data_IF_782167260857
#
_entry.id   IF_782167260857
#
_cell.length_a   1.000
_cell.length_b   1.000
_cell.length_c   1.000
_cell.angle_alpha   90.00
_cell.angle_beta   90.00
_cell.angle_gamma   90.00
#
_symmetry.space_group_name_H-M   'P 1'
#
loop_
_entity.id
_entity.type
_entity.pdbx_description
1 polymer ?
#
# COMPACT_ATOMS: atom_id res chain seq x y z
N UNK A 1 6.25 1.45 -15.74
CA UNK A 1 4.81 1.62 -15.50
C UNK A 1 5.21 3.04 -14.39
N UNK A 2 3.92 4.17 -14.75
CA UNK A 2 4.27 5.25 -13.56
C UNK A 2 4.01 5.06 -12.51
N UNK A 3 4.23 5.90 -11.43
CA UNK A 3 3.84 6.22 -10.04
C UNK A 3 2.08 5.59 -9.82
N UNK A 4 1.26 6.69 -10.86
CA UNK A 4 0.10 6.83 -10.67
C UNK A 4 -0.53 5.08 -10.70
N UNK A 5 0.14 4.60 -11.64
CA UNK A 5 -0.26 3.10 -12.33
C UNK A 5 -0.14 2.08 -11.52
N UNK A 6 1.29 2.50 -10.48
CA UNK A 6 1.14 1.72 -9.01
C UNK A 6 -0.09 1.46 -8.10
N UNK A 7 -0.51 2.96 -7.49
CA UNK A 7 -1.46 3.30 -7.35
C UNK A 7 -2.75 2.83 -7.60
N UNK A 8 -2.80 2.66 -8.71
CA UNK A 8 -3.94 2.31 -9.48
C UNK A 8 -4.26 0.63 -8.94
N UNK A 9 -3.10 0.33 -9.65
CA UNK A 9 -2.96 -1.47 -9.04
C UNK A 9 -3.08 -1.66 -7.85
N UNK A 10 -2.40 -1.49 -6.92
CA UNK A 10 -2.74 -1.48 -5.50
C UNK A 10 -4.38 -1.07 -5.23
N UNK A 11 -4.89 -0.37 -5.26
CA UNK A 11 -6.63 0.02 -5.21
C UNK A 11 -7.33 -1.09 -5.84
N UNK A 12 -6.51 -1.47 -7.13
CA UNK A 12 -7.23 -2.64 -7.76
C UNK A 12 -7.15 -3.91 -6.95
N UNK A 13 -6.11 -3.98 -6.32
CA UNK A 13 -5.81 -5.34 -5.42
C UNK A 13 -6.91 -5.40 -4.41
N UNK A 14 -6.62 -3.77 -3.66
CA UNK A 14 -7.12 -4.30 -1.99
C UNK A 14 -8.40 -3.38 -1.77
N UNK A 15 -9.19 -3.08 -3.04
CA UNK A 15 -10.62 -2.35 -2.71
C UNK A 15 -11.54 -3.67 -2.97
N UNK A 16 -11.26 -4.93 -3.86
CA UNK A 16 -12.06 -6.23 -4.01
C UNK A 16 -11.85 -6.83 -2.99
N UNK A 17 -10.90 -7.05 -2.28
CA UNK A 17 -10.24 -8.13 -1.25
C UNK A 17 -11.08 -7.69 -0.15
N UNK A 18 -10.66 -6.48 0.39
CA UNK A 18 -11.77 -5.45 1.23
C UNK A 18 -13.24 -5.73 1.40
N UNK A 19 -13.90 -5.52 0.20
CA UNK A 19 -15.28 -5.75 -0.07
C UNK A 19 -15.95 -7.02 0.01
N UNK A 20 -15.09 -8.21 -0.43
CA UNK A 20 -14.95 -9.51 -0.21
C UNK A 20 -15.17 -9.82 1.00
N UNK A 21 -13.87 -9.58 2.20
CA UNK A 21 -14.19 -9.73 3.48
C UNK A 21 -15.65 -9.39 4.28
N UNK A 22 -15.58 -7.95 3.55
CA UNK A 22 -16.85 -7.38 4.48
C UNK A 22 -18.34 -7.60 3.43
N UNK A 23 -18.09 -8.91 2.94
CA UNK A 23 -19.64 -9.45 2.34
C UNK A 23 -19.89 -10.93 3.61
N UNK A 24 -18.51 -11.14 4.27
CA UNK A 24 -18.55 -12.63 5.23
C UNK A 24 -19.49 -11.88 6.35
N UNK A 25 -20.01 -13.18 7.37
CA UNK A 25 -20.51 -13.31 8.48
C UNK A 25 -19.99 -12.65 9.45
N UNK A 26 -20.41 -11.67 10.19
CA UNK A 26 -19.53 -11.28 11.59
C UNK A 26 -18.47 -11.83 12.38
N UNK A 27 -18.46 -13.36 12.37
CA UNK A 27 -17.42 -14.12 12.80
C UNK A 27 -15.73 -14.04 12.38
N UNK A 28 -16.48 -14.15 10.87
CA UNK A 28 -15.42 -14.38 10.01
C UNK A 28 -14.69 -13.08 10.03
N UNK A 29 -15.54 -12.01 9.51
CA UNK A 29 -14.86 -10.84 9.48
C UNK A 29 -14.10 -9.90 10.98
N UNK A 30 -14.93 -10.60 12.33
CA UNK A 30 -14.16 -10.09 13.63
C UNK A 30 -12.84 -11.00 13.59
N UNK A 31 -12.19 -11.87 13.01
CA UNK A 31 -11.44 -12.75 12.96
C UNK A 31 -10.03 -12.35 11.86
N UNK A 32 -10.79 -11.81 10.59
CA UNK A 32 -10.11 -11.04 9.73
C UNK A 32 -9.00 -10.07 10.05
N UNK A 33 -7.66 -9.72 10.16
CA UNK A 33 -7.12 -8.88 10.67
C UNK A 33 -6.40 -8.42 8.96
N UNK A 34 -6.26 -8.80 7.81
CA UNK A 34 -5.50 -8.48 6.60
C UNK A 34 -6.98 -7.17 6.00
N UNK A 35 -7.98 -7.57 6.29
CA UNK A 35 -8.78 -6.21 5.95
C UNK A 35 -8.32 -4.94 6.23
N UNK A 36 -8.00 -5.01 7.67
CA UNK A 36 -7.61 -3.82 8.16
C UNK A 36 -6.38 -3.35 7.58
N UNK A 37 -5.31 -4.33 7.29
CA UNK A 37 -4.13 -3.87 7.01
C UNK A 37 -3.88 -3.52 5.31
N UNK A 38 -4.89 -4.05 4.23
CA UNK A 38 -5.39 -3.53 3.08
C UNK A 38 -6.08 -2.22 3.22
N UNK A 39 -6.80 -2.09 3.81
CA UNK A 39 -7.41 -0.51 4.02
C UNK A 39 -6.48 0.52 4.73
N UNK A 40 -5.75 -0.12 5.45
CA UNK A 40 -4.25 1.25 5.84
C UNK A 40 -3.29 1.54 5.26
N UNK A 41 -2.82 0.51 4.04
CA UNK A 41 -2.40 0.59 3.14
C UNK A 41 -2.57 1.80 2.07
N UNK A 42 -3.98 1.60 1.84
CA UNK A 42 -4.25 1.88 0.37
C UNK A 42 -5.19 3.70 0.81
N UNK A 43 -5.94 3.61 2.28
CA UNK A 43 -6.62 4.61 2.00
C UNK A 43 -6.20 6.08 1.82
N UNK A 44 -5.00 6.50 1.78
CA UNK A 44 -4.84 7.84 1.62
C UNK A 44 -4.35 7.86 -0.17
N UNK A 45 -3.88 6.97 -0.86
CA UNK A 45 -3.82 7.24 -2.09
C UNK A 45 -4.44 7.87 -3.38
N UNK A 46 -5.68 8.19 -3.02
CA UNK A 46 -6.94 8.92 -3.88
C UNK A 46 -6.26 10.71 -3.85
N UNK A 47 -5.28 11.25 -2.74
CA UNK A 47 -4.80 11.83 -2.77
C UNK A 47 -3.88 12.79 -3.93
N UNK A 48 -2.86 11.50 -3.94
CA UNK A 48 -1.70 11.39 -5.34
C UNK A 48 -1.93 11.04 -6.48
N UNK A 49 -3.15 10.11 -6.59
CA UNK A 49 -3.74 9.59 -7.74
C UNK A 49 -4.04 10.45 -9.29
N UNK A 50 -4.17 11.54 -8.80
CA UNK A 50 -4.33 12.67 -9.84
C UNK A 50 -2.82 13.09 -10.18
N UNK A 51 -1.71 13.44 -9.33
CA UNK A 51 -0.37 13.66 -9.18
C UNK A 51 0.09 13.08 -9.83
N UNK A 52 0.51 13.63 -11.53
CA UNK A 52 1.81 12.46 -11.69
C UNK A 52 3.41 12.52 -11.01
N UNK A 53 3.73 13.72 -10.59
CA UNK A 53 5.19 13.86 -10.37
C UNK A 53 5.37 13.29 -8.71
N UNK A 54 6.45 12.99 -8.58
CA UNK A 54 6.81 12.19 -6.66
C UNK A 54 6.71 13.51 -6.04
N UNK A 55 5.65 13.28 -4.78
CA UNK A 55 5.63 14.53 -4.11
C UNK A 55 5.52 14.00 -2.84
N UNK A 56 5.85 15.24 -1.72
CA UNK A 56 5.41 14.68 -0.46
C UNK A 56 4.81 13.63 0.23
N UNK A 57 3.41 13.99 -0.24
CA UNK A 57 2.86 12.78 0.32
C UNK A 57 3.02 11.10 -0.19
N UNK A 58 3.51 11.07 -1.25
CA UNK A 58 4.30 9.90 -1.80
C UNK A 58 5.44 9.74 -0.78
N UNK A 59 6.05 10.45 -0.17
CA UNK A 59 7.23 10.48 0.11
C UNK A 59 6.99 9.94 2.05
N UNK A 60 5.68 10.23 2.45
CA UNK A 60 4.58 10.17 3.71
C UNK A 60 3.97 9.12 3.26
N UNK A 61 3.52 8.40 2.75
CA UNK A 61 3.23 6.96 2.24
C UNK A 61 3.75 5.95 2.57
N UNK A 62 5.22 6.17 1.93
CA UNK A 62 6.26 5.35 1.83
C UNK A 62 6.97 5.04 2.88
N UNK A 63 7.29 6.32 3.74
CA UNK A 63 7.53 6.28 5.04
C UNK A 63 6.73 5.07 6.24
N UNK A 64 5.26 6.34 5.82
CA UNK A 64 4.07 5.36 7.21
C UNK A 64 3.65 4.02 6.83
N UNK A 65 2.56 4.15 6.06
CA UNK A 65 1.92 3.36 4.95
C UNK A 65 2.64 1.89 4.43
N UNK A 66 3.63 2.37 4.03
CA UNK A 66 4.16 1.29 3.02
C UNK A 66 4.93 0.64 4.45
N UNK A 67 6.05 1.49 4.91
CA UNK A 67 6.29 0.37 6.13
C UNK A 67 5.85 -0.33 6.68
N UNK A 68 4.42 0.22 7.77
CA UNK A 68 3.78 -0.26 8.64
C UNK A 68 3.60 -1.62 8.05
N UNK A 69 3.04 -1.47 6.53
CA UNK A 69 2.41 -2.39 5.90
C UNK A 69 3.51 -3.86 5.91
N UNK A 70 4.64 -3.37 5.29
CA UNK A 70 6.41 -4.55 5.29
C UNK A 70 6.24 -5.06 6.83
N UNK A 71 5.97 -4.58 7.97
CA UNK A 71 6.43 -5.44 9.31
C UNK A 71 5.42 -5.57 9.78
N UNK A 72 3.97 -5.23 9.37
CA UNK A 72 2.93 -6.16 10.27
C UNK A 72 1.92 -6.95 9.55
N UNK A 73 2.57 -7.00 8.06
CA UNK A 73 1.69 -7.78 7.58
C UNK A 73 2.41 -8.87 6.60
N UNK A 74 1.87 -9.88 6.57
CA UNK A 74 2.87 -11.17 5.62
C UNK A 74 2.00 -11.92 4.35
N UNK A 75 2.27 -13.05 3.75
CA UNK A 75 1.93 -13.45 2.76
C UNK A 75 0.60 -14.86 3.64
N UNK A 76 1.13 -14.97 4.79
CA UNK A 76 -0.33 -15.80 5.78
C UNK A 76 -1.41 -14.74 6.15
N UNK A 77 -1.50 -13.69 6.25
CA UNK A 77 -2.12 -12.89 6.48
C UNK A 77 -2.99 -12.36 5.76
N UNK A 78 -2.45 -11.35 4.55
CA UNK A 78 -3.04 -11.20 3.20
C UNK A 78 -3.11 -11.69 1.93
N UNK A 79 -3.21 -12.44 1.38
CA UNK A 79 -3.53 -12.87 -0.23
C UNK A 79 -2.67 -11.94 -0.96
N UNK A 80 -2.71 -10.20 -0.94
CA UNK A 80 -2.29 -9.29 -1.66
C UNK A 80 -0.45 -8.99 -1.37
N UNK A 81 -0.29 -9.77 -0.12
CA UNK A 81 1.19 -9.14 0.61
C UNK A 81 1.84 -8.92 -0.38
N UNK A 82 2.46 -10.31 -1.24
CA UNK A 82 3.84 -10.28 -2.10
C UNK A 82 3.42 -9.29 -2.93
N UNK A 83 2.71 -9.02 -3.48
CA UNK A 83 2.17 -8.06 -5.01
C UNK A 83 2.12 -6.66 -4.37
N UNK A 84 1.74 -5.90 -3.61
CA UNK A 84 2.29 -4.91 -2.41
C UNK A 84 3.01 -4.71 -2.63
N UNK A 85 4.13 -5.71 -1.71
CA UNK A 85 5.27 -5.31 -1.48
C UNK A 85 6.44 -5.17 -3.07
N UNK A 86 6.12 -6.20 -4.15
CA UNK A 86 6.45 -5.50 -5.53
C UNK A 86 6.39 -4.51 -5.99
N UNK A 87 5.29 -3.77 -5.35
CA UNK A 87 4.83 -1.99 -6.11
C UNK A 87 5.26 -1.50 -5.21
N UNK A 88 5.40 -1.47 -3.62
CA UNK A 88 6.15 -0.71 -2.62
C UNK A 88 8.00 -0.88 -3.62
N UNK A 89 8.33 -1.86 -3.82
CA UNK A 89 9.68 -1.54 -3.93
C UNK A 89 9.70 -0.89 -5.59
N UNK A 90 8.84 -0.75 -6.37
CA UNK A 90 9.15 -0.19 -7.69
C UNK A 90 8.86 1.84 -7.11
N UNK A 91 7.60 1.61 -6.45
CA UNK A 91 7.70 3.00 -6.02
C UNK A 91 9.18 3.54 -5.11
N UNK A 92 9.79 2.90 -4.41
CA UNK A 92 11.18 3.14 -3.71
C UNK A 92 12.36 3.45 -5.21
N UNK A 93 12.18 2.91 -6.13
CA UNK A 93 13.08 2.79 -7.30
C UNK A 93 12.83 4.01 -8.07
N UNK A 94 11.58 4.70 -7.85
CA UNK A 94 10.84 5.78 -8.84
C UNK A 94 11.02 6.91 -7.71
N UNK A 95 11.02 7.28 -6.41
CA UNK A 95 11.41 8.31 -5.85
C UNK A 95 12.97 9.34 -6.49
N UNK A 96 12.46 10.21 -7.07
CA UNK A 96 13.84 11.78 -7.26
C UNK A 96 14.72 11.66 -6.23
N UNK A 97 15.98 11.79 -6.34
CA UNK A 97 16.91 11.55 -4.91
C UNK A 97 16.99 12.86 -4.09
N UNK A 98 16.26 13.51 -4.44
CA UNK A 98 15.72 14.84 -3.49
C UNK A 98 14.78 14.59 -2.57
N UNK A 99 14.27 13.30 -2.87
CA UNK A 99 13.26 12.80 -2.00
C UNK A 99 13.54 11.91 -1.47
N UNK A 100 14.43 10.92 -1.82
CA UNK A 100 15.12 9.48 -1.58
C UNK A 100 15.86 9.88 0.05
N UNK A 101 16.64 10.84 -0.36
CA UNK A 101 17.72 11.01 0.90
C UNK A 101 16.90 11.83 2.43
N UNK A 102 15.42 11.74 2.14
CA UNK A 102 14.75 12.21 3.52
C UNK A 102 13.60 10.26 3.45
N UNK A 103 13.79 9.07 2.42
CA UNK A 103 13.45 8.36 3.46
C UNK A 103 13.72 7.81 4.70
N UNK A 104 13.30 7.31 5.82
CA UNK A 104 13.28 6.49 7.01
C UNK A 104 13.42 5.33 7.06
N UNK A 105 13.85 4.94 5.90
CA UNK A 105 14.10 3.03 5.83
C UNK A 105 14.28 2.86 4.21
N UNK A 106 14.91 1.56 4.44
CA UNK A 106 15.39 0.90 2.69
C UNK A 106 14.41 0.72 1.77
N UNK A 107 13.22 0.32 2.13
CA UNK A 107 12.12 0.03 1.70
C UNK A 107 12.01 -1.70 1.94
N UNK A 108 11.30 -2.62 1.14
CA UNK A 108 11.36 -3.99 1.27
C UNK A 108 11.99 -4.50 -0.13
#
# INVERSE_FOLDING_TARGET
MKKNEIYVKMLSLALPYIRNIQSLGKKDKGRDISCYFEAELVHNLMHTLLTSDFSEHDLCFLNNQAKYYFEKCNADISPNYNQHIEYIKSLFKMAPDSLRARLLWQGP
#
